data_IF_814715982118
#
_entry.id   IF_814715982118
#
_cell.length_a   1.000
_cell.length_b   1.000
_cell.length_c   1.000
_cell.angle_alpha   90.00
_cell.angle_beta   90.00
_cell.angle_gamma   90.00
#
_symmetry.space_group_name_H-M   'P 1'
#
loop_
_entity.id
_entity.type
_entity.pdbx_description
1 polymer ?
#
# COMPACT_ATOMS: atom_id res chain seq x y z
N UNK A 1 -13.46 -2.03 -25.99
CA UNK A 1 -14.24 -1.09 -26.42
C UNK A 1 -14.84 0.36 -26.11
N UNK A 2 -13.77 0.82 -26.59
CA UNK A 2 -13.94 2.65 -26.42
C UNK A 2 -14.71 3.28 -27.38
N UNK A 3 -15.78 4.07 -27.35
CA UNK A 3 -16.36 4.82 -28.40
C UNK A 3 -15.82 5.91 -28.15
N UNK A 4 -15.82 6.64 -29.79
CA UNK A 4 -14.91 7.50 -30.06
C UNK A 4 -16.14 8.96 -30.04
N UNK A 5 -15.43 9.96 -28.70
CA UNK A 5 -16.15 11.17 -28.10
C UNK A 5 -16.96 12.10 -29.63
N UNK A 6 -17.68 12.26 -29.78
CA UNK A 6 -18.13 13.60 -31.02
C UNK A 6 -17.78 15.22 -30.46
N UNK A 7 -16.53 14.94 -30.66
CA UNK A 7 -16.07 16.61 -30.08
C UNK A 7 -14.84 16.95 -30.92
N UNK A 8 -15.21 16.67 -32.41
CA UNK A 8 -13.85 17.03 -33.29
C UNK A 8 -14.92 18.21 -34.45
N UNK A 9 -15.72 18.09 -34.40
CA UNK A 9 -17.12 18.78 -35.55
C UNK A 9 -17.15 20.12 -35.26
N UNK A 10 -16.81 20.76 -34.07
CA UNK A 10 -17.41 22.34 -33.93
C UNK A 10 -16.54 23.31 -34.02
N UNK A 11 -15.07 23.04 -34.30
CA UNK A 11 -14.44 23.96 -34.72
C UNK A 11 -14.24 24.66 -36.15
N UNK A 12 -14.52 23.96 -37.29
CA UNK A 12 -14.71 24.74 -38.19
C UNK A 12 -15.47 25.62 -39.13
N UNK A 13 -16.69 26.09 -37.78
CA UNK A 13 -18.24 26.79 -38.27
C UNK A 13 -18.26 28.15 -37.73
N UNK A 14 -16.90 28.97 -37.40
CA UNK A 14 -16.81 30.18 -36.76
C UNK A 14 -16.04 30.99 -37.27
N UNK A 15 -15.08 30.64 -38.49
CA UNK A 15 -14.28 31.69 -39.08
C UNK A 15 -15.24 32.11 -40.66
N UNK A 16 -15.98 32.36 -40.93
CA UNK A 16 -16.99 32.65 -41.87
C UNK A 16 -17.57 33.79 -41.96
N UNK A 17 -18.07 34.17 -41.04
CA UNK A 17 -19.03 35.40 -40.46
C UNK A 17 -18.99 36.50 -39.89
N UNK A 18 -17.49 37.35 -40.69
CA UNK A 18 -17.48 38.51 -40.45
C UNK A 18 -17.08 39.12 -41.28
N UNK A 19 -17.35 38.69 -42.23
CA UNK A 19 -16.65 39.94 -43.92
C UNK A 19 -17.98 40.36 -44.72
N UNK A 20 -19.04 41.15 -43.94
CA UNK A 20 -20.30 41.81 -44.28
C UNK A 20 -20.74 43.03 -43.72
N UNK A 21 -20.26 44.14 -43.92
CA UNK A 21 -20.41 45.53 -42.77
C UNK A 21 -19.69 46.44 -42.40
N UNK A 22 -18.91 47.21 -43.66
CA UNK A 22 -18.20 48.69 -43.46
C UNK A 22 -17.87 48.95 -44.51
N UNK A 23 -18.78 49.72 -45.45
CA UNK A 23 -18.79 50.69 -46.34
C UNK A 23 -18.86 52.10 -45.50
N UNK A 24 -17.43 52.35 -45.86
CA UNK A 24 -17.19 53.94 -45.86
C UNK A 24 -15.97 54.48 -44.61
N UNK A 25 -15.00 54.56 -45.24
CA UNK A 25 -13.96 55.68 -45.05
C UNK A 25 -13.29 55.01 -46.34
N UNK A 26 -12.99 55.88 -47.46
CA UNK A 26 -11.78 56.21 -48.72
C UNK A 26 -11.06 57.45 -47.32
N UNK A 27 -9.95 56.84 -46.59
CA UNK A 27 -8.54 57.55 -46.96
C UNK A 27 -7.64 57.04 -47.23
N UNK A 28 -6.53 57.24 -48.51
CA UNK A 28 -5.70 57.19 -49.16
C UNK A 28 -4.70 56.64 -48.26
N UNK A 29 -4.93 55.30 -47.74
CA UNK A 29 -3.56 54.31 -47.62
C UNK A 29 -2.61 53.95 -49.11
N UNK A 30 -1.59 54.40 -48.75
CA UNK A 30 -0.91 54.47 -50.35
C UNK A 30 -1.23 52.61 -50.41
N UNK A 31 -1.39 52.14 -51.88
CA UNK A 31 -2.42 50.77 -52.14
C UNK A 31 -1.06 49.66 -52.07
N UNK A 32 0.74 50.53 -52.24
CA UNK A 32 1.63 49.86 -51.47
C UNK A 32 1.55 49.03 -50.26
N UNK A 33 1.33 50.09 -48.98
CA UNK A 33 1.88 49.51 -48.08
C UNK A 33 0.80 48.78 -47.43
N UNK A 34 -0.58 48.64 -47.70
CA UNK A 34 -1.85 47.61 -47.64
C UNK A 34 -1.38 46.38 -48.32
N UNK A 35 -0.62 46.26 -49.46
CA UNK A 35 -0.16 45.07 -50.14
C UNK A 35 0.90 44.59 -49.27
N UNK A 36 1.71 45.50 -49.01
CA UNK A 36 3.15 44.91 -48.20
C UNK A 36 2.71 43.97 -46.72
N UNK A 37 1.55 44.54 -45.92
CA UNK A 37 0.52 44.83 -44.83
C UNK A 37 0.08 43.21 -44.94
N UNK A 38 -0.66 42.90 -45.99
CA UNK A 38 -1.08 41.45 -46.72
C UNK A 38 0.06 40.71 -46.96
N UNK A 39 0.86 40.73 -47.76
CA UNK A 39 2.11 40.03 -47.48
C UNK A 39 2.85 39.35 -46.62
N UNK A 40 3.06 40.29 -45.50
CA UNK A 40 3.54 39.92 -44.32
C UNK A 40 2.29 39.31 -43.50
N UNK A 41 1.17 39.28 -43.54
CA UNK A 41 -0.01 38.96 -42.89
C UNK A 41 0.43 37.04 -43.41
N UNK A 42 0.26 37.08 -44.92
CA UNK A 42 0.06 36.47 -45.59
C UNK A 42 1.64 35.17 -45.04
N UNK A 43 2.85 35.70 -45.26
CA UNK A 43 4.50 35.27 -44.67
C UNK A 43 3.72 34.68 -43.49
N UNK A 44 3.44 35.27 -42.36
CA UNK A 44 3.31 34.91 -40.93
C UNK A 44 1.75 34.04 -41.35
N UNK A 45 1.49 34.09 -41.05
CA UNK A 45 0.12 32.56 -41.74
C UNK A 45 0.48 31.71 -42.30
N UNK A 46 1.47 31.43 -43.24
CA UNK A 46 2.00 30.17 -43.55
C UNK A 46 2.91 30.09 -42.84
N UNK A 47 3.72 30.82 -42.00
CA UNK A 47 4.74 30.27 -40.59
C UNK A 47 4.25 29.59 -39.79
N UNK A 48 2.90 30.27 -39.63
CA UNK A 48 2.18 29.76 -38.01
C UNK A 48 1.12 28.46 -38.63
N UNK A 49 1.00 28.28 -40.22
CA UNK A 49 0.50 26.77 -40.10
C UNK A 49 1.22 25.61 -40.28
N UNK A 50 2.22 26.23 -41.24
CA UNK A 50 3.23 25.19 -41.13
C UNK A 50 3.92 24.52 -39.84
N UNK A 51 4.23 25.17 -38.39
CA UNK A 51 4.54 25.12 -37.16
C UNK A 51 3.46 24.36 -36.45
N UNK A 52 2.14 24.75 -36.91
CA UNK A 52 1.33 23.92 -36.56
C UNK A 52 1.12 22.47 -36.84
N UNK A 53 1.58 21.92 -38.45
CA UNK A 53 1.97 20.86 -38.92
C UNK A 53 2.57 20.20 -38.17
N UNK A 54 4.08 20.57 -38.25
CA UNK A 54 5.35 20.30 -37.55
C UNK A 54 4.71 20.15 -35.62
N UNK A 55 3.73 20.38 -35.14
CA UNK A 55 3.74 20.04 -33.75
C UNK A 55 3.02 18.80 -33.61
N UNK A 56 1.70 18.98 -34.86
CA UNK A 56 0.90 18.00 -34.28
C UNK A 56 1.69 16.75 -35.23
N UNK A 57 2.51 16.61 -36.10
CA UNK A 57 3.23 15.71 -36.61
C UNK A 57 4.11 15.10 -35.05
N UNK A 58 4.68 16.32 -33.90
CA UNK A 58 5.87 15.67 -33.02
C UNK A 58 4.52 15.38 -32.23
N UNK A 59 3.07 15.93 -31.57
CA UNK A 59 2.41 15.33 -31.26
C UNK A 59 2.04 13.68 -31.50
N UNK A 60 1.89 13.63 -32.99
CA UNK A 60 1.91 11.90 -33.19
C UNK A 60 2.85 10.98 -33.05
N UNK A 61 4.25 11.63 -32.76
CA UNK A 61 5.43 10.97 -32.52
C UNK A 61 5.66 11.01 -31.25
N UNK A 62 5.34 11.96 -30.23
CA UNK A 62 5.53 11.75 -28.89
C UNK A 62 4.44 10.72 -28.44
N UNK A 63 3.08 10.26 -29.00
CA UNK A 63 1.74 9.61 -28.48
C UNK A 63 2.44 8.01 -29.04
N UNK A 64 2.99 7.56 -30.21
CA UNK A 64 3.56 6.67 -30.84
C UNK A 64 4.45 6.71 -29.91
N UNK A 65 5.69 7.07 -29.47
CA UNK A 65 6.49 6.58 -27.82
C UNK A 65 6.30 6.40 -27.10
N UNK A 66 4.77 7.06 -26.46
CA UNK A 66 4.66 6.93 -25.45
C UNK A 66 3.61 5.56 -25.10
N UNK A 67 3.07 5.34 -26.26
CA UNK A 67 2.35 3.64 -26.42
C UNK A 67 3.61 2.85 -26.21
N UNK A 68 4.47 2.61 -27.55
CA UNK A 68 5.81 2.13 -27.34
C UNK A 68 6.28 1.99 -25.86
N UNK A 69 6.48 3.12 -25.08
CA UNK A 69 6.97 2.74 -23.37
C UNK A 69 6.34 2.26 -23.22
N UNK A 70 5.30 2.69 -22.76
CA UNK A 70 4.24 1.90 -21.90
C UNK A 70 4.10 0.34 -21.83
N UNK A 71 4.34 -0.44 -23.49
CA UNK A 71 4.15 -1.41 -23.87
C UNK A 71 5.17 -2.26 -23.69
N UNK A 72 6.53 -1.52 -23.45
CA UNK A 72 7.63 -2.01 -22.67
C UNK A 72 7.70 -2.12 -20.93
N UNK A 73 6.75 -0.79 -20.34
CA UNK A 73 6.55 -1.29 -19.31
C UNK A 73 5.57 -2.71 -18.48
N UNK A 74 4.94 -2.34 -19.24
CA UNK A 74 4.55 -3.45 -19.47
C UNK A 74 4.91 -5.05 -19.71
N UNK A 75 5.25 -5.29 -20.42
CA UNK A 75 6.41 -6.78 -20.85
C UNK A 75 7.67 -6.46 -19.90
N UNK A 76 7.86 -5.07 -19.21
CA UNK A 76 9.14 -5.55 -18.27
C UNK A 76 8.70 -6.07 -16.82
N UNK A 77 7.29 -5.22 -16.44
CA UNK A 77 6.53 -5.78 -14.76
C UNK A 77 6.11 -7.11 -15.38
N UNK A 78 5.53 -7.55 -16.46
CA UNK A 78 5.24 -9.07 -16.73
C UNK A 78 6.49 -10.03 -16.39
N UNK A 79 8.19 -9.71 -16.91
CA UNK A 79 8.99 -10.17 -16.83
C UNK A 79 9.60 -10.20 -15.62
N UNK A 80 9.71 -8.90 -14.77
CA UNK A 80 9.91 -9.00 -13.29
C UNK A 80 9.13 -9.76 -12.70
N UNK A 81 7.74 -10.04 -12.77
CA UNK A 81 7.16 -10.54 -12.04
C UNK A 81 7.44 -12.24 -11.97
N UNK A 82 7.60 -12.99 -13.67
CA UNK A 82 7.88 -14.32 -13.52
C UNK A 82 9.07 -14.38 -12.88
N UNK A 83 10.59 -13.65 -13.43
CA UNK A 83 11.55 -14.13 -12.85
C UNK A 83 11.50 -13.72 -10.99
N UNK A 84 10.79 -12.82 -10.00
CA UNK A 84 10.11 -13.18 -8.91
C UNK A 84 9.84 -14.14 -8.67
N UNK A 85 8.64 -14.78 -9.06
CA UNK A 85 8.14 -16.09 -9.04
C UNK A 85 9.44 -17.26 -9.18
N UNK A 86 9.97 -17.10 -10.30
CA UNK A 86 11.42 -18.28 -10.35
C UNK A 86 12.23 -17.98 -9.54
N UNK A 87 12.71 -16.95 -9.37
CA UNK A 87 13.73 -17.11 -7.78
C UNK A 87 13.36 -17.47 -6.78
N UNK A 88 11.73 -17.19 -6.15
CA UNK A 88 11.59 -17.61 -5.17
C UNK A 88 11.45 -19.59 -5.08
N UNK A 89 10.75 -19.57 -6.26
CA UNK A 89 10.44 -21.34 -6.78
C UNK A 89 11.71 -21.94 -6.18
N UNK A 90 12.97 -21.31 -7.05
CA UNK A 90 14.41 -22.13 -7.04
C UNK A 90 14.90 -21.93 -5.42
N UNK A 91 14.64 -20.47 -4.99
CA UNK A 91 15.30 -20.61 -3.45
C UNK A 91 14.04 -21.16 -2.17
N UNK A 92 13.07 -22.10 -2.55
CA UNK A 92 12.34 -23.12 -1.85
C UNK A 92 12.65 -24.38 -2.48
N UNK A 93 12.79 -24.39 -3.60
CA UNK A 93 13.75 -25.73 -3.97
C UNK A 93 15.26 -26.06 -3.71
N UNK A 94 16.36 -25.09 -3.48
CA UNK A 94 17.27 -25.20 -2.81
C UNK A 94 17.37 -25.13 -1.35
N UNK A 95 16.47 -24.42 -0.82
CA UNK A 95 16.19 -24.36 0.45
C UNK A 95 15.78 -25.86 1.35
N UNK A 96 14.93 -25.93 0.24
CA UNK A 96 14.20 -27.53 1.23
C UNK A 96 15.05 -28.95 0.79
N UNK A 97 16.53 -28.70 -0.10
CA UNK A 97 17.24 -29.67 0.06
C UNK A 97 18.53 -29.39 0.81
N UNK A 98 18.78 -28.00 1.20
CA UNK A 98 19.66 -27.28 2.21
C UNK A 98 18.74 -27.79 3.36
N UNK A 99 17.62 -27.84 4.04
CA UNK A 99 16.61 -28.32 4.97
C UNK A 99 16.78 -29.58 5.41
N UNK A 100 16.53 -30.38 4.22
CA UNK A 100 17.02 -32.31 4.78
C UNK A 100 18.38 -32.49 5.38
N UNK A 101 19.52 -31.46 5.46
CA UNK A 101 20.79 -31.60 6.17
C UNK A 101 21.07 -31.16 7.52
N UNK A 102 20.35 -30.50 7.41
CA UNK A 102 20.27 -29.30 8.86
C UNK A 102 19.39 -29.65 9.73
N UNK A 103 19.41 -30.25 10.67
CA UNK A 103 18.52 -30.03 12.11
C UNK A 103 19.19 -29.02 13.04
N UNK A 104 19.17 -28.13 13.39
CA UNK A 104 19.82 -27.66 14.33
C UNK A 104 18.89 -26.88 15.37
N UNK A 105 19.13 -26.57 16.61
CA UNK A 105 18.50 -26.82 17.97
C UNK A 105 18.52 -25.18 18.29
N UNK A 106 17.46 -24.29 18.17
CA UNK A 106 17.41 -22.91 18.22
C UNK A 106 17.34 -22.85 20.03
N UNK A 107 16.83 -21.49 20.21
CA UNK A 107 16.59 -21.14 22.26
C UNK A 107 15.69 -20.16 21.90
N UNK A 108 14.26 -20.88 22.37
CA UNK A 108 13.02 -19.44 22.23
C UNK A 108 13.65 -18.53 23.45
N UNK A 109 12.81 -17.29 23.44
CA UNK A 109 13.25 -16.20 24.13
C UNK A 109 13.62 -16.12 25.64
N UNK A 110 12.94 -17.23 26.36
CA UNK A 110 13.03 -17.58 27.38
C UNK A 110 14.30 -19.25 27.58
N UNK A 111 15.47 -18.86 26.39
CA UNK A 111 16.03 -19.53 26.99
C UNK A 111 16.12 -21.01 26.67
N UNK A 112 14.56 -21.85 26.32
CA UNK A 112 14.21 -23.00 26.05
C UNK A 112 14.61 -23.87 24.28
N UNK A 113 15.45 -24.67 24.52
CA UNK A 113 15.69 -24.99 23.42
C UNK A 113 14.88 -26.18 22.86
N UNK A 114 14.63 -25.46 21.69
CA UNK A 114 13.23 -26.03 20.76
C UNK A 114 14.26 -26.64 18.95
N UNK A 115 13.64 -27.94 19.10
CA UNK A 115 14.74 -28.29 17.53
C UNK A 115 13.76 -27.13 16.64
N UNK A 116 14.44 -26.97 15.63
CA UNK A 116 13.63 -26.36 14.58
C UNK A 116 13.42 -27.13 12.93
N UNK A 117 12.68 -27.09 12.89
CA UNK A 117 12.68 -28.22 11.82
C UNK A 117 12.86 -26.53 10.24
N UNK A 118 13.80 -26.78 9.43
CA UNK A 118 13.78 -25.62 8.85
C UNK A 118 13.02 -25.12 7.93
N UNK A 119 12.21 -26.08 7.40
CA UNK A 119 11.12 -25.94 6.62
C UNK A 119 10.22 -24.56 7.27
N UNK A 120 10.24 -25.00 8.55
CA UNK A 120 8.96 -24.09 9.30
C UNK A 120 10.01 -22.80 9.60
N UNK A 121 11.42 -22.13 9.96
CA UNK A 121 11.79 -21.19 10.10
C UNK A 121 11.97 -20.29 9.40
N UNK A 122 12.06 -20.99 8.07
CA UNK A 122 12.14 -20.76 6.35
C UNK A 122 10.64 -19.89 5.91
N UNK A 123 9.93 -20.53 6.33
CA UNK A 123 8.35 -19.85 5.82
C UNK A 123 8.09 -19.00 7.07
N UNK A 124 8.69 -18.67 8.22
CA UNK A 124 8.73 -17.77 9.26
C UNK A 124 9.30 -16.76 8.55
N UNK A 125 10.56 -17.00 8.54
CA UNK A 125 11.53 -15.53 7.73
C UNK A 125 10.41 -14.77 6.47
N UNK A 126 10.56 -16.14 6.07
CA UNK A 126 9.47 -15.10 4.16
C UNK A 126 8.26 -14.53 4.57
N UNK A 127 7.34 -15.18 5.75
CA UNK A 127 6.51 -14.57 6.29
C UNK A 127 6.69 -12.89 6.73
N UNK A 128 7.64 -13.05 7.29
CA UNK A 128 8.00 -11.70 7.94
C UNK A 128 8.76 -10.30 6.74
N UNK A 129 9.72 -11.24 5.77
CA UNK A 129 9.74 -10.63 4.39
C UNK A 129 8.90 -9.66 3.85
N UNK A 130 7.69 -10.49 3.34
CA UNK A 130 6.35 -10.11 3.05
C UNK A 130 5.96 -9.35 3.93
N UNK A 131 5.71 -9.33 5.25
CA UNK A 131 5.33 -8.07 5.98
C UNK A 131 6.43 -7.09 5.92
N UNK A 132 7.53 -7.15 5.53
CA UNK A 132 7.91 -5.60 5.57
C UNK A 132 8.23 -5.24 4.31
N UNK A 133 7.75 -5.88 3.19
CA UNK A 133 7.27 -5.14 2.16
C UNK A 133 6.11 -4.55 1.58
N UNK A 134 4.83 -5.23 2.29
CA UNK A 134 3.97 -4.47 2.38
C UNK A 134 3.01 -5.26 2.08
N UNK A 135 3.35 -6.83 1.35
CA UNK A 135 3.00 -8.29 1.17
C UNK A 135 1.77 -8.39 2.25
N UNK A 136 0.95 -7.91 2.90
CA UNK A 136 0.49 -8.52 3.98
C UNK A 136 -0.42 -9.55 3.81
N UNK A 137 -1.24 -9.62 2.69
CA UNK A 137 -2.03 -10.94 2.37
C UNK A 137 -1.35 -11.98 2.78
N UNK A 138 -0.38 -12.00 1.80
CA UNK A 138 0.85 -13.24 1.22
C UNK A 138 1.25 -13.47 2.96
N UNK A 139 2.36 -12.71 3.72
CA UNK A 139 2.74 -12.54 4.96
C UNK A 139 1.12 -13.57 5.43
N UNK A 140 -0.11 -12.94 5.93
CA UNK A 140 -1.04 -13.36 6.86
C UNK A 140 -1.65 -14.72 6.29
N UNK A 141 -1.64 -15.48 5.02
CA UNK A 141 -1.37 -16.54 4.73
C UNK A 141 -0.38 -17.55 5.16
N UNK A 142 0.92 -17.10 4.88
CA UNK A 142 2.14 -17.98 5.35
C UNK A 142 2.07 -18.13 7.06
N UNK A 143 1.93 -17.17 7.60
CA UNK A 143 1.73 -17.32 9.02
C UNK A 143 0.32 -18.28 9.45
N UNK A 144 -0.90 -18.05 9.01
CA UNK A 144 -1.70 -19.20 9.04
C UNK A 144 -1.64 -20.27 9.35
N UNK A 145 -0.61 -21.00 7.65
CA UNK A 145 -0.31 -22.09 7.58
C UNK A 145 0.94 -22.48 8.54
N UNK A 146 1.67 -21.73 8.94
CA UNK A 146 2.71 -22.03 10.08
C UNK A 146 1.74 -22.34 11.56
N UNK A 147 0.88 -21.69 12.00
CA UNK A 147 0.58 -22.00 13.08
C UNK A 147 -0.65 -23.19 12.72
N UNK A 148 -0.69 -23.59 11.54
CA UNK A 148 -1.63 -24.51 11.11
C UNK A 148 -0.61 -26.15 11.89
N UNK A 149 0.61 -26.03 10.09
CA UNK A 149 1.17 -27.10 10.06
C UNK A 149 2.15 -27.26 11.46
N UNK A 150 2.88 -26.35 11.82
CA UNK A 150 3.31 -26.17 13.31
C UNK A 150 3.00 -25.81 14.28
N UNK A 151 2.09 -26.12 15.42
CA UNK A 151 1.44 -26.01 16.70
C UNK A 151 2.26 -26.29 17.85
N UNK A 152 3.29 -26.97 17.66
CA UNK A 152 4.21 -27.25 18.70
C UNK A 152 5.56 -26.18 18.29
N UNK A 153 5.79 -25.09 17.11
CA UNK A 153 6.38 -24.49 16.86
C UNK A 153 7.33 -23.71 18.52
N UNK A 154 8.58 -23.77 18.32
CA UNK A 154 9.09 -22.25 19.07
C UNK A 154 8.92 -21.14 18.44
N UNK A 155 8.68 -20.84 17.31
CA UNK A 155 8.53 -19.58 16.93
C UNK A 155 6.77 -19.15 16.92
N UNK A 156 6.07 -19.93 17.52
CA UNK A 156 5.05 -19.87 17.47
C UNK A 156 3.65 -18.65 18.54
N UNK A 157 4.75 -18.09 19.09
CA UNK A 157 4.24 -16.71 19.97
C UNK A 157 4.90 -15.70 18.80
N UNK A 158 5.66 -15.81 18.52
CA UNK A 158 5.81 -14.59 17.07
C UNK A 158 5.17 -14.60 16.14
N UNK A 159 5.12 -16.03 15.79
CA UNK A 159 4.07 -16.36 14.03
C UNK A 159 2.61 -15.48 15.16
N UNK A 160 2.04 -16.03 16.41
CA UNK A 160 0.89 -15.05 16.79
C UNK A 160 0.69 -13.49 16.36
N UNK A 161 2.03 -12.98 16.84
CA UNK A 161 2.16 -11.57 17.16
C UNK A 161 1.77 -10.99 15.72
N UNK A 162 2.58 -11.70 14.56
CA UNK A 162 2.92 -11.11 13.56
C UNK A 162 1.99 -11.45 12.60
N UNK A 163 0.56 -12.14 12.82
CA UNK A 163 -0.31 -12.62 12.31
C UNK A 163 -1.42 -11.82 12.76
N UNK A 164 -1.23 -11.11 13.85
CA UNK A 164 -2.01 -10.10 14.68
C UNK A 164 -2.03 -8.67 14.01
N UNK A 165 -0.46 -8.74 13.33
CA UNK A 165 -0.13 -7.20 13.31
C UNK A 165 -0.86 -7.71 11.47
N UNK A 166 -0.11 -8.03 11.04
CA UNK A 166 -0.75 -8.54 9.78
C UNK A 166 -2.44 -8.15 9.73
N UNK A 167 -3.45 -8.71 10.51
CA UNK A 167 -4.86 -8.17 10.38
C UNK A 167 -5.18 -7.17 10.58
N UNK A 168 -4.11 -6.45 11.52
CA UNK A 168 -4.38 -5.08 12.08
C UNK A 168 -4.41 -4.31 11.15
N UNK A 169 -2.83 -4.53 9.94
CA UNK A 169 -2.74 -3.67 8.72
C UNK A 169 -3.57 -3.63 7.53
N UNK A 170 -4.26 -5.15 7.81
CA UNK A 170 -5.70 -5.01 6.60
C UNK A 170 -6.84 -4.43 7.23
N UNK A 171 -6.78 -3.95 8.39
CA UNK A 171 -8.03 -3.49 8.89
C UNK A 171 -9.05 -4.73 9.33
N UNK A 172 -8.65 -6.05 9.48
CA UNK A 172 -9.21 -6.91 10.34
C UNK A 172 -9.53 -7.07 11.51
N UNK A 173 -9.84 -6.08 12.15
CA UNK A 173 -9.37 -5.69 13.82
C UNK A 173 -10.00 -7.08 14.85
N UNK A 174 -11.05 -7.70 14.26
CA UNK A 174 -11.74 -9.01 14.81
C UNK A 174 -10.80 -9.93 15.35
N UNK A 175 -9.95 -10.13 14.14
CA UNK A 175 -9.08 -11.28 13.68
C UNK A 175 -7.56 -10.69 14.51
N UNK A 176 -6.99 -9.48 14.22
CA UNK A 176 -6.22 -9.05 14.97
C UNK A 176 -6.04 -9.52 16.62
N UNK A 177 -7.30 -8.42 17.04
CA UNK A 177 -7.87 -9.19 18.63
C UNK A 177 -7.67 -10.50 18.97
N UNK A 178 -8.23 -11.27 18.12
CA UNK A 178 -8.29 -12.45 18.48
C UNK A 178 -6.57 -13.09 18.20
N UNK A 179 -6.04 -13.13 17.64
CA UNK A 179 -4.73 -13.35 17.55
C UNK A 179 -3.81 -12.91 18.76
N UNK A 180 -3.80 -11.92 18.75
CA UNK A 180 -3.06 -11.12 20.22
C UNK A 180 -3.31 -12.02 21.24
N UNK A 181 -4.72 -12.03 21.27
CA UNK A 181 -5.27 -12.98 22.48
C UNK A 181 -4.87 -14.36 22.95
N UNK A 182 -4.87 -15.10 22.00
CA UNK A 182 -4.59 -16.17 21.65
C UNK A 182 -2.83 -16.50 22.09
N UNK A 183 -1.86 -15.66 21.64
CA UNK A 183 -0.51 -15.34 22.27
C UNK A 183 -0.39 -15.27 23.75
N UNK A 184 -1.21 -14.52 24.52
CA UNK A 184 -1.41 -14.17 25.57
C UNK A 184 -1.34 -15.38 26.29
N UNK A 185 -2.71 -16.19 26.08
CA UNK A 185 -3.27 -17.14 26.76
C UNK A 185 -2.62 -18.65 26.39
N UNK A 186 -2.04 -18.80 25.71
CA UNK A 186 -1.03 -19.63 25.00
C UNK A 186 0.07 -19.51 25.56
N UNK A 187 1.01 -18.64 25.74
CA UNK A 187 2.36 -18.27 25.80
C UNK A 187 3.14 -17.11 26.52
N UNK A 188 1.61 -17.05 28.02
CA UNK A 188 2.42 -15.67 29.29
C UNK A 188 3.07 -15.84 29.07
N UNK A 189 4.58 -16.42 29.35
CA UNK A 189 6.32 -16.24 29.55
C UNK A 189 6.77 -15.35 28.62
N UNK A 190 6.00 -15.25 27.41
CA UNK A 190 6.92 -15.03 26.58
C UNK A 190 7.09 -13.18 26.21
N UNK A 191 8.08 -12.88 25.73
CA UNK A 191 8.62 -11.59 25.76
C UNK A 191 7.95 -10.85 24.80
N UNK A 192 6.91 -11.84 24.16
CA UNK A 192 5.96 -10.27 23.01
C UNK A 192 4.85 -10.23 23.39
N UNK A 193 4.24 -10.78 25.02
CA UNK A 193 3.25 -10.60 25.76
C UNK A 193 2.40 -8.92 25.93
N UNK A 194 3.69 -8.14 26.48
CA UNK A 194 4.08 -6.83 26.00
C UNK A 194 2.87 -6.32 25.10
N UNK A 195 3.98 -6.33 23.81
CA UNK A 195 3.38 -5.79 22.38
C UNK A 195 2.46 -6.49 21.93
N UNK A 196 1.51 -7.59 22.22
CA UNK A 196 0.38 -8.53 22.16
C UNK A 196 -0.74 -7.77 22.45
N UNK A 197 -0.62 -7.25 24.08
CA UNK A 197 -1.26 -6.58 24.91
C UNK A 197 -2.01 -5.31 24.48
N UNK A 198 -0.79 -4.81 24.22
CA UNK A 198 -0.63 -3.28 22.99
C UNK A 198 -1.89 -3.24 21.86
N UNK A 199 -1.14 -4.09 21.16
CA UNK A 199 -1.74 -4.27 19.66
C UNK A 199 -3.10 -5.22 19.80
N UNK A 200 -3.45 -6.04 20.90
CA UNK A 200 -4.68 -6.06 20.81
C UNK A 200 -5.67 -4.56 21.37
N UNK A 201 -5.45 -3.73 22.56
CA UNK A 201 -5.78 -2.62 22.80
C UNK A 201 -6.13 -1.86 21.60
N UNK A 202 -4.91 -2.12 20.68
CA UNK A 202 -5.32 -0.72 19.81
C UNK A 202 -6.27 -1.32 18.70
N UNK A 203 -6.77 -3.06 18.86
CA UNK A 203 -7.67 -3.47 17.53
C UNK A 203 -8.83 -2.88 18.53
N UNK A 204 -9.30 -3.30 20.00
CA UNK A 204 -10.19 -2.71 20.55
C UNK A 204 -10.73 -1.56 20.55
N UNK A 205 -9.86 -0.91 20.69
CA UNK A 205 -9.72 0.85 20.40
C UNK A 205 -10.64 1.03 18.99
N UNK A 206 -10.27 0.04 17.58
CA UNK A 206 -10.66 0.56 16.16
C UNK A 206 -12.26 -0.44 16.36
N UNK A 207 -12.44 -1.33 17.04
CA UNK A 207 -13.85 -1.67 17.43
C UNK A 207 -15.05 -1.04 18.52
N UNK A 208 -14.16 -0.06 18.67
CA UNK A 208 -15.00 0.40 20.04
C UNK A 208 -14.86 0.43 21.21
N UNK A 209 -14.42 -0.54 21.31
CA UNK A 209 -14.66 -1.25 22.76
C UNK A 209 -13.80 -0.83 23.47
N UNK A 210 -13.61 0.36 24.15
CA UNK A 210 -12.42 1.44 24.68
C UNK A 210 -12.79 0.72 26.51
N UNK A 211 -14.00 0.14 26.73
CA UNK A 211 -13.12 -0.53 28.25
C UNK A 211 -12.76 -1.69 28.23
N UNK A 212 -12.59 -2.32 27.22
CA UNK A 212 -11.41 -3.35 26.79
C UNK A 212 -10.49 -2.82 26.47
N UNK A 213 -10.23 -2.13 25.98
CA UNK A 213 -8.79 -1.20 25.57
C UNK A 213 -7.73 -0.71 26.33
N UNK A 214 -8.83 -0.11 27.56
CA UNK A 214 -8.50 0.38 28.86
C UNK A 214 -8.11 -0.86 29.80
N UNK A 215 -8.47 -1.97 30.15
CA UNK A 215 -8.14 -2.79 30.75
C UNK A 215 -7.20 -3.50 30.06
N UNK A 216 -6.65 -3.82 29.05
CA UNK A 216 -5.48 -4.31 28.55
C UNK A 216 -4.21 -3.47 29.03
N UNK A 217 -4.51 -2.41 28.60
CA UNK A 217 -3.30 -0.94 28.47
C UNK A 217 -3.03 -1.04 30.25
N UNK A 218 -4.06 -1.10 31.22
CA UNK A 218 -3.63 -1.05 32.26
C UNK A 218 -3.25 -1.97 33.29
N UNK A 219 -3.29 -3.39 31.90
CA UNK A 219 -2.92 -4.99 32.31
C UNK A 219 -1.17 -4.57 32.20
N UNK A 220 -0.78 -3.94 30.95
CA UNK A 220 0.37 -3.66 30.90
C UNK A 220 1.63 -2.99 31.54
N UNK A 221 0.91 -1.66 31.98
CA UNK A 221 1.12 -0.46 33.06
C UNK A 221 1.36 -1.12 34.31
N UNK A 222 0.53 -2.55 34.76
CA UNK A 222 0.66 -3.09 35.99
C UNK A 222 1.61 -4.24 36.20
N UNK A 223 1.63 -5.14 34.84
CA UNK A 223 2.26 -6.11 34.62
C UNK A 223 4.09 -6.01 34.52
N UNK A 224 4.34 -5.15 33.69
CA UNK A 224 5.63 -4.73 32.99
C UNK A 224 5.75 -3.42 33.00
N UNK A 225 6.22 -2.51 34.77
CA UNK A 225 6.40 -1.58 34.67
C UNK A 225 7.49 -1.24 34.19
N UNK A 226 8.22 -0.22 33.98
CA UNK A 226 9.63 0.18 33.56
C UNK A 226 9.66 0.04 31.80
N UNK A 227 9.10 -0.76 31.21
CA UNK A 227 8.98 -1.39 29.78
C UNK A 227 8.89 0.03 28.65
N UNK A 228 8.69 -0.23 27.83
CA UNK A 228 8.77 1.05 26.55
C UNK A 228 7.29 0.45 26.40
N UNK A 229 6.57 -0.53 26.62
CA UNK A 229 5.30 -0.99 26.42
C UNK A 229 4.65 -0.37 27.29
N UNK A 230 5.10 -0.41 28.38
CA UNK A 230 4.37 0.45 29.75
C UNK A 230 3.85 1.67 29.53
N UNK A 231 5.17 2.40 29.04
CA UNK A 231 5.14 3.99 28.32
C UNK A 231 4.43 4.40 27.71
N UNK A 232 4.29 3.52 26.37
CA UNK A 232 3.40 3.47 25.65
C UNK A 232 1.75 3.10 26.12
N UNK A 233 1.51 2.49 26.90
CA UNK A 233 0.16 2.28 27.62
C UNK A 233 -0.04 3.15 28.00
N UNK A 234 0.20 4.03 28.89
CA UNK A 234 0.12 5.16 29.64
C UNK A 234 -0.07 6.21 28.89
N UNK A 235 0.87 6.87 27.83
CA UNK A 235 0.20 7.13 26.90
C UNK A 235 -1.18 7.11 25.93
N UNK A 236 -1.18 6.18 25.59
CA UNK A 236 -2.56 5.94 25.08
C UNK A 236 -3.77 5.78 26.31
N UNK A 237 -3.68 5.41 27.18
CA UNK A 237 -4.27 5.75 28.61
C UNK A 237 -4.79 7.06 28.75
N UNK A 238 -3.72 7.97 28.67
CA UNK A 238 -4.05 9.48 28.52
C UNK A 238 -5.10 9.80 27.37
N UNK A 239 -4.91 9.09 26.18
CA UNK A 239 -5.21 9.93 25.00
C UNK A 239 -7.00 8.97 25.28
N UNK A 240 -7.09 8.26 25.34
CA UNK A 240 -8.39 7.68 25.94
C UNK A 240 -9.34 8.32 26.73
N UNK A 241 -8.79 9.38 27.59
CA UNK A 241 -9.53 10.29 28.53
C UNK A 241 -10.12 9.04 29.73
N UNK A 242 -11.14 9.67 30.47
CA UNK A 242 -11.94 9.39 31.93
C UNK A 242 -12.45 7.97 31.54
N UNK A 243 -12.50 6.76 32.19
CA UNK A 243 -13.51 5.83 32.09
C UNK A 243 -14.87 6.21 31.84
N UNK A 244 -15.69 5.82 31.01
CA UNK A 244 -16.64 6.02 31.26
C UNK A 244 -17.30 5.36 32.64
N UNK A 245 -18.31 6.22 33.01
CA UNK A 245 -19.17 5.87 34.58
C UNK A 245 -20.26 4.84 34.30
N UNK A 246 -19.81 3.96 34.78
CA UNK A 246 -20.45 2.85 34.68
C UNK A 246 -22.17 3.07 35.24
N UNK A 247 -23.12 3.32 34.54
CA UNK A 247 -24.33 4.12 34.34
C UNK A 247 -24.87 2.68 35.52
N UNK A 248 -24.98 2.66 36.75
CA UNK A 248 -25.55 2.00 37.36
C UNK A 248 -27.06 1.71 37.62
N UNK A 249 -27.67 1.20 36.83
CA UNK A 249 -28.73 0.77 36.67
C UNK A 249 -29.18 0.54 38.02
N UNK A 250 -30.02 1.35 39.05
CA UNK A 250 -31.07 1.48 39.84
C UNK A 250 -32.03 0.79 39.43
N UNK A 251 -32.04 -1.10 39.75
CA UNK A 251 -33.02 -1.77 40.03
C UNK A 251 -34.15 -1.28 41.36
N UNK A 252 -35.50 -0.80 40.51
CA UNK A 252 -36.22 -0.73 40.80
C UNK A 252 -37.12 -2.00 41.17
#
# INVERSE_FOLDING_TARGET
MFKPSLSRALLASTVFAVLLGASGVSSAFSDDEARRAILDLREKLNVTQSSQLELLSRIDQLQEQNAEMTGKVEKLTHQIGLTQKASRDLFMSLDKRLAALESHVEKDENGQSFTVVPEEKRRYDLALELFSEGSYEESQKLLESLATDYPKSGYMADTLYWLGCAYYVQNKMSDAASAQKKLVAKFPKSSRVPEALLSQAAAEERLGNSTSARSLLNSVVQKYPGTESAKTAEQRLKALGPAPKKKVSAKK
#
